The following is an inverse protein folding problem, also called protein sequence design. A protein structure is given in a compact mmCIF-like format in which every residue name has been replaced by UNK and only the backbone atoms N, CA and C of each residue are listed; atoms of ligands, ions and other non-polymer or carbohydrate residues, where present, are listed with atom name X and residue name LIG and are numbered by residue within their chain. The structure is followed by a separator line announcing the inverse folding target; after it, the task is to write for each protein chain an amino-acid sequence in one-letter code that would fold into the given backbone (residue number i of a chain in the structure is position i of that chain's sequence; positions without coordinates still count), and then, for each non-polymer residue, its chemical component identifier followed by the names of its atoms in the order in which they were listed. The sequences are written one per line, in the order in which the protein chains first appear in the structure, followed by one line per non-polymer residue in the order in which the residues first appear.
data_IF_198262374377
#
_entry.id   IF_198262374377
#
_cell.length_a   1.000
_cell.length_b   1.000
_cell.length_c   1.000
_cell.angle_alpha   90.00
_cell.angle_beta   90.00
_cell.angle_gamma   90.00
#
_symmetry.space_group_name_H-M   'P 1'
#
loop_
_entity.id
_entity.type
_entity.pdbx_description
1 polymer ?
#
# COMPACT_ATOMS: atom_id res chain seq x y z
N UNK A 1 14.77 54.85 -65.36
CA UNK A 1 14.12 55.40 -64.51
C UNK A 1 14.44 53.90 -64.01
N UNK A 2 14.72 54.07 -62.36
CA UNK A 2 14.79 52.33 -61.39
C UNK A 2 14.39 52.09 -60.32
N UNK A 3 13.18 51.58 -60.68
CA UNK A 3 12.07 51.01 -59.05
C UNK A 3 13.61 49.95 -58.68
N UNK A 4 13.47 50.26 -57.20
CA UNK A 4 14.53 49.49 -56.27
C UNK A 4 12.95 48.12 -55.89
N UNK A 5 13.74 46.97 -55.93
CA UNK A 5 12.76 45.57 -55.63
C UNK A 5 12.68 45.62 -53.61
N UNK A 6 11.31 45.29 -53.57
CA UNK A 6 11.56 44.97 -52.06
C UNK A 6 11.60 43.74 -51.58
N UNK A 7 12.60 43.41 -51.01
CA UNK A 7 13.43 42.13 -49.99
C UNK A 7 12.23 41.32 -49.38
N UNK A 8 11.38 40.26 -50.09
CA UNK A 8 10.11 39.70 -48.77
C UNK A 8 11.25 39.02 -47.93
N UNK A 9 10.85 39.36 -46.37
CA UNK A 9 11.34 38.96 -45.57
C UNK A 9 10.85 37.44 -45.39
N UNK A 10 11.48 36.13 -45.17
CA UNK A 10 10.67 34.85 -45.40
C UNK A 10 10.70 34.76 -43.63
N UNK A 11 10.28 34.72 -42.92
CA UNK A 11 9.85 34.01 -41.21
C UNK A 11 9.39 33.18 -41.26
N UNK A 12 10.40 32.38 -41.24
CA UNK A 12 10.15 30.66 -41.15
C UNK A 12 9.57 30.77 -39.41
N UNK A 13 8.73 30.81 -39.29
CA UNK A 13 7.89 30.11 -37.98
C UNK A 13 8.16 28.91 -37.57
N UNK A 14 9.10 28.53 -36.93
CA UNK A 14 9.72 27.35 -36.53
C UNK A 14 8.44 27.14 -35.58
N UNK A 15 7.58 25.97 -36.04
CA UNK A 15 6.64 26.11 -34.93
C UNK A 15 7.33 24.53 -34.11
N UNK A 16 7.40 24.65 -32.96
CA UNK A 16 7.90 23.92 -32.00
C UNK A 16 6.62 23.69 -31.23
N UNK A 17 6.58 21.84 -31.70
CA UNK A 17 5.38 21.22 -30.97
C UNK A 17 6.26 20.68 -29.85
N UNK A 18 6.02 21.44 -28.93
CA UNK A 18 6.44 20.89 -27.60
C UNK A 18 4.98 19.77 -27.54
N UNK A 19 5.43 18.14 -28.10
CA UNK A 19 4.80 17.55 -27.32
C UNK A 19 4.45 17.06 -25.85
N UNK A 20 3.22 18.23 -25.05
CA UNK A 20 3.04 17.72 -23.91
C UNK A 20 2.83 16.27 -24.14
N UNK A 21 3.93 15.74 -23.58
CA UNK A 21 3.53 14.33 -23.00
C UNK A 21 2.45 14.36 -22.36
N UNK A 22 1.19 13.56 -21.99
CA UNK A 22 0.28 14.24 -21.30
C UNK A 22 0.91 13.26 -19.76
N UNK A 23 1.34 13.99 -18.78
CA UNK A 23 2.02 13.14 -17.61
C UNK A 23 0.92 12.06 -17.12
N UNK A 24 0.69 10.79 -17.81
CA UNK A 24 0.13 9.75 -16.83
C UNK A 24 -0.27 9.89 -15.54
N UNK A 25 -1.12 10.49 -14.85
CA UNK A 25 -1.26 9.81 -13.33
C UNK A 25 -0.16 9.13 -12.94
N UNK A 26 1.16 8.74 -12.37
CA UNK A 26 1.42 7.61 -11.57
C UNK A 26 0.38 6.92 -10.60
N UNK A 27 -0.24 6.03 -11.01
CA UNK A 27 -1.08 5.14 -10.27
C UNK A 27 0.23 5.28 -9.09
N UNK A 28 0.04 6.38 -7.84
CA UNK A 28 0.81 5.68 -6.74
C UNK A 28 0.54 4.16 -6.29
N UNK A 29 1.54 3.66 -6.17
CA UNK A 29 1.29 2.60 -5.70
C UNK A 29 1.28 2.53 -4.23
N UNK A 30 -0.32 2.05 -3.84
CA UNK A 30 -0.67 2.23 -2.84
C UNK A 30 -0.10 0.63 -1.76
N UNK A 31 0.06 0.57 -0.39
CA UNK A 31 0.41 -0.60 0.30
C UNK A 31 -0.81 -1.39 0.23
N UNK A 32 -0.52 -2.53 0.06
CA UNK A 32 -1.43 -3.61 -0.07
C UNK A 32 -1.02 -5.22 0.65
N UNK A 33 -1.96 -5.73 0.67
CA UNK A 33 -1.09 -7.45 1.14
C UNK A 33 -1.54 -8.20 0.26
N UNK A 34 -0.83 -9.17 -0.51
CA UNK A 34 -0.64 -9.89 -1.82
C UNK A 34 -1.53 -11.27 -1.45
N UNK A 35 -2.32 -11.37 -2.02
CA UNK A 35 -3.66 -12.41 -1.58
C UNK A 35 -4.87 -11.84 -0.69
N UNK A 36 -4.83 -10.72 -0.37
CA UNK A 36 -6.30 -10.33 0.28
C UNK A 36 -6.73 -9.43 -1.15
N UNK A 37 -7.61 -10.32 -1.92
CA UNK A 37 -7.56 -9.94 -3.05
C UNK A 37 -9.45 -8.98 -3.47
N UNK A 38 -10.55 -10.00 -2.26
CA UNK A 38 -11.17 -8.63 -1.66
C UNK A 38 -11.60 -7.57 -0.76
N UNK A 39 -10.13 -7.52 -0.22
CA UNK A 39 -10.16 -6.19 0.85
C UNK A 39 -10.67 -6.09 1.74
N UNK A 40 -11.01 -7.48 2.63
CA UNK A 40 -11.63 -7.88 4.01
C UNK A 40 -10.67 -7.55 5.24
N UNK A 41 -8.96 -7.58 4.77
CA UNK A 41 -7.93 -7.82 5.65
C UNK A 41 -7.83 -9.16 6.20
N UNK A 42 -8.07 -10.45 5.62
CA UNK A 42 -7.80 -11.65 5.57
C UNK A 42 -7.81 -12.67 4.63
N UNK A 43 -6.97 -13.05 4.60
CA UNK A 43 -6.43 -14.11 3.34
C UNK A 43 -6.93 -15.41 3.54
N UNK A 44 -7.57 -15.74 3.14
CA UNK A 44 -8.92 -17.02 2.90
C UNK A 44 -8.92 -17.10 1.68
N UNK A 45 -10.20 -18.36 1.54
CA UNK A 45 -10.77 -18.90 0.74
C UNK A 45 -11.77 -18.00 0.17
N UNK A 46 -12.16 -16.88 0.17
CA UNK A 46 -12.93 -15.94 0.04
C UNK A 46 -12.13 -15.04 -1.36
N UNK A 47 -10.88 -14.76 -0.75
CA UNK A 47 -10.12 -14.76 -1.82
C UNK A 47 -10.11 -14.88 -3.26
N UNK A 48 -9.28 -16.28 -3.42
CA UNK A 48 -9.63 -16.82 -4.51
C UNK A 48 -10.99 -17.03 -4.99
N UNK A 49 -12.21 -17.01 -3.98
CA UNK A 49 -13.34 -17.20 -4.94
C UNK A 49 -13.93 -15.45 -5.75
N UNK A 50 -13.15 -14.79 -5.30
CA UNK A 50 -13.13 -13.16 -6.03
C UNK A 50 -12.23 -13.34 -6.94
N UNK A 51 -11.41 -13.85 -7.29
CA UNK A 51 -10.62 -13.66 -8.14
C UNK A 51 -11.24 -14.28 -9.18
N UNK A 52 -11.59 -15.44 -8.69
CA UNK A 52 -12.96 -16.36 -9.73
C UNK A 52 -13.41 -15.80 -10.46
N UNK A 53 -14.80 -15.01 -9.56
CA UNK A 53 -15.63 -14.55 -9.56
C UNK A 53 -15.60 -13.35 -10.93
N UNK A 54 -14.21 -13.03 -10.43
CA UNK A 54 -14.09 -11.51 -11.45
C UNK A 54 -13.93 -11.98 -12.91
N UNK A 55 -13.10 -13.21 -13.07
CA UNK A 55 -12.66 -13.27 -13.98
C UNK A 55 -13.28 -14.40 -14.99
N UNK A 56 -14.70 -15.06 -14.40
CA UNK A 56 -15.49 -15.90 -14.95
C UNK A 56 -17.01 -15.94 -14.94
N UNK A 57 -17.46 -15.10 -13.29
CA UNK A 57 -18.43 -14.95 -13.47
C UNK A 57 -19.20 -14.00 -13.53
N UNK A 58 -18.84 -12.62 -13.71
CA UNK A 58 -18.44 -11.34 -14.18
C UNK A 58 -18.83 -10.82 -12.67
N UNK A 59 -18.08 -11.28 -11.70
CA UNK A 59 -18.08 -10.28 -10.35
C UNK A 59 -17.13 -8.96 -10.69
N UNK A 60 -17.58 -7.99 -9.21
CA UNK A 60 -16.84 -6.52 -9.35
C UNK A 60 -15.30 -6.76 -9.68
N UNK A 61 -14.66 -6.42 -10.02
CA UNK A 61 -13.43 -5.82 -10.53
C UNK A 61 -12.16 -5.88 -9.20
N UNK A 62 -11.23 -6.30 -8.36
CA UNK A 62 -10.76 -6.41 -7.16
C UNK A 62 -10.15 -4.60 -7.30
N UNK A 63 -10.50 -4.15 -6.12
CA UNK A 63 -9.98 -2.74 -6.00
C UNK A 63 -8.30 -2.56 -5.97
N UNK A 64 -7.64 -3.71 -5.86
CA UNK A 64 -6.61 -3.24 -5.99
C UNK A 64 -5.77 -4.90 -6.60
N UNK A 65 -5.41 -4.76 -7.79
CA UNK A 65 -5.13 -5.71 -8.66
C UNK A 65 -3.82 -6.48 -8.21
N UNK A 66 -2.86 -5.92 -7.76
CA UNK A 66 -1.37 -6.33 -7.28
C UNK A 66 -2.15 -7.17 -6.47
N UNK A 67 -3.02 -6.90 -5.49
CA UNK A 67 -3.71 -8.13 -4.25
C UNK A 67 -4.30 -9.67 -5.07
N UNK A 68 -4.80 -9.41 -6.21
CA UNK A 68 -5.71 -10.11 -6.78
C UNK A 68 -4.27 -10.88 -7.12
N UNK A 69 -3.16 -10.43 -7.98
CA UNK A 69 -1.95 -11.21 -8.68
C UNK A 69 -1.26 -12.06 -7.23
N UNK A 70 -2.01 -12.93 -7.16
CA UNK A 70 -1.40 -13.56 -6.19
C UNK A 70 -0.10 -14.62 -6.40
N UNK A 71 0.77 -14.56 -7.60
CA UNK A 71 1.54 -15.47 -8.11
C UNK A 71 2.59 -14.35 -8.46
N UNK A 72 2.45 -13.03 -8.69
CA UNK A 72 3.13 -11.70 -8.95
C UNK A 72 3.81 -12.21 -9.97
N UNK A 73 2.74 -12.39 -11.37
CA UNK A 73 3.11 -12.57 -12.52
C UNK A 73 2.61 -11.43 -13.56
N UNK A 74 2.65 -10.76 -12.58
CA UNK A 74 1.76 -9.38 -13.91
C UNK A 74 0.69 -9.52 -14.24
N UNK A 75 0.09 -10.63 -13.88
CA UNK A 75 -1.51 -9.94 -14.59
C UNK A 75 -2.23 -11.27 -13.76
N UNK A 76 -3.47 -10.84 -13.17
CA UNK A 76 -4.95 -11.42 -12.78
C UNK A 76 -5.49 -12.17 -13.49
N UNK A 77 -5.14 -13.69 -13.09
CA UNK A 77 -5.87 -14.77 -13.99
C UNK A 77 -5.77 -16.12 -13.19
N UNK A 78 -6.25 -17.21 -13.74
CA UNK A 78 -6.72 -18.15 -13.08
C UNK A 78 -5.79 -18.95 -12.52
N UNK A 79 -4.33 -18.99 -12.76
CA UNK A 79 -3.51 -18.92 -11.70
C UNK A 79 -2.97 -18.41 -10.10
N UNK A 80 -3.79 -17.39 -10.07
CA UNK A 80 -4.21 -16.89 -8.86
C UNK A 80 -4.66 -17.13 -7.87
N UNK A 81 -6.13 -17.95 -7.99
CA UNK A 81 -6.73 -18.20 -7.75
C UNK A 81 -6.60 -19.97 -7.65
N UNK A 82 -5.54 -20.38 -7.99
CA UNK A 82 -5.42 -22.10 -7.99
C UNK A 82 -4.12 -21.62 -7.44
N UNK A 83 -3.18 -20.76 -7.26
CA UNK A 83 -2.25 -20.52 -6.31
C UNK A 83 -2.96 -20.16 -4.57
N UNK A 84 -3.74 -19.49 -4.63
CA UNK A 84 -4.30 -19.16 -2.89
C UNK A 84 -4.73 -20.17 -2.43
N UNK A 85 -5.81 -21.35 -3.40
CA UNK A 85 -6.19 -22.43 -2.90
C UNK A 85 -5.03 -23.34 -2.68
N UNK A 86 -4.06 -23.67 -3.37
CA UNK A 86 -2.96 -24.09 -3.19
C UNK A 86 -2.31 -24.09 -1.68
N UNK A 87 -1.48 -22.62 -2.08
CA UNK A 87 -1.35 -21.78 -0.78
C UNK A 87 -2.07 -22.51 0.99
N UNK A 88 -3.60 -22.13 0.77
CA UNK A 88 -4.52 -21.97 1.99
C UNK A 88 -4.46 -23.82 2.38
N UNK A 89 -4.72 -24.35 1.53
CA UNK A 89 -5.15 -26.15 1.37
C UNK A 89 -3.93 -27.18 1.29
N UNK A 90 -2.80 -26.75 0.38
CA UNK A 90 -1.67 -28.14 0.12
C UNK A 90 -0.84 -27.44 0.53
N UNK A 91 -0.52 -26.68 1.42
CA UNK A 91 0.90 -25.89 2.26
C UNK A 91 1.39 -25.42 0.62
N UNK A 92 1.23 -25.03 -0.08
CA UNK A 92 1.75 -24.75 -1.51
C UNK A 92 2.31 -23.32 -1.00
N UNK A 93 3.72 -22.52 -1.54
CA UNK A 93 4.41 -21.26 -1.30
C UNK A 93 3.43 -20.27 -0.66
N UNK A 94 3.48 -19.43 0.05
CA UNK A 94 2.75 -18.27 0.14
C UNK A 94 3.28 -17.39 -0.56
N UNK A 95 2.22 -16.38 -0.51
CA UNK A 95 2.11 -15.63 -1.64
C UNK A 95 3.90 -14.93 -1.62
N UNK A 96 4.23 -14.08 -2.60
CA UNK A 96 5.10 -13.28 -2.71
C UNK A 96 5.21 -11.70 -1.66
N UNK A 97 6.29 -10.76 -1.47
CA UNK A 97 6.17 -9.99 -1.29
C UNK A 97 4.96 -8.91 -1.68
N UNK A 98 4.30 -8.26 -1.04
CA UNK A 98 4.08 -7.65 0.15
C UNK A 98 3.21 -8.92 0.84
N UNK A 99 3.77 -9.60 1.75
CA UNK A 99 3.18 -10.88 2.41
C UNK A 99 3.74 -10.73 3.83
N UNK A 100 3.14 -11.70 4.72
CA UNK A 100 1.89 -11.36 5.67
C UNK A 100 1.42 -10.10 5.42
N UNK A 101 2.36 -8.77 5.68
CA UNK A 101 1.47 -7.58 6.37
C UNK A 101 1.58 -6.24 4.76
N UNK A 102 1.17 -5.26 5.34
CA UNK A 102 1.16 -4.44 3.99
C UNK A 102 2.50 -4.14 3.45
N UNK A 103 2.69 -3.76 2.41
CA UNK A 103 3.84 -2.92 1.77
C UNK A 103 3.26 -2.72 0.57
N UNK A 104 4.22 -2.36 -0.32
CA UNK A 104 4.50 -1.69 -1.90
C UNK A 104 5.15 -2.78 -2.54
N UNK A 105 4.54 -2.71 -3.72
CA UNK A 105 4.56 -3.96 -4.57
C UNK A 105 6.17 -3.75 -4.90
N UNK A 106 6.87 -4.94 -4.94
CA UNK A 106 8.80 -4.82 -4.99
C UNK A 106 8.46 -4.66 -6.82
N UNK A 107 7.60 -5.11 -7.23
CA UNK A 107 7.77 -5.38 -9.05
C UNK A 107 6.77 -3.82 -9.21
N UNK A 108 7.64 -3.34 -10.33
CA UNK A 108 7.15 -2.29 -11.66
C UNK A 108 6.45 -2.87 -12.87
N UNK A 109 4.97 -3.20 -12.51
CA UNK A 109 4.05 -3.60 -13.26
C UNK A 109 2.93 -2.25 -13.73
N UNK A 110 2.23 -2.95 -14.83
CA UNK A 110 0.76 -2.02 -15.40
C UNK A 110 -0.35 -2.56 -14.20
N UNK A 111 -0.47 -3.41 -13.15
CA UNK A 111 -1.50 -3.39 -11.99
C UNK A 111 -0.92 -2.27 -11.27
N UNK A 112 -2.17 -1.70 -10.70
CA UNK A 112 -2.22 -0.47 -9.56
C UNK A 112 -3.41 -1.51 -8.30
N UNK A 113 -3.13 -0.78 -7.47
CA UNK A 113 -3.47 -0.42 -6.18
C UNK A 113 -3.97 1.23 -5.65
N UNK A 114 -5.08 1.27 -5.98
CA UNK A 114 -4.69 2.99 -5.90
C UNK A 114 -5.74 3.07 -4.24
N UNK A 115 -6.22 1.84 -3.91
CA UNK A 115 -7.19 2.03 -2.84
C UNK A 115 -7.29 1.09 -1.88
N UNK A 116 -6.41 0.41 -0.98
CA UNK A 116 -6.91 -1.00 -0.34
C UNK A 116 -7.05 -0.59 1.38
N UNK A 117 -8.27 -0.85 1.54
CA UNK A 117 -8.41 -0.21 2.88
C UNK A 117 -7.96 -0.92 3.84
N UNK A 118 -7.32 -2.25 3.76
CA UNK A 118 -7.06 -3.11 5.24
C UNK A 118 -5.62 -2.27 5.08
N UNK A 119 -4.63 -1.72 4.13
CA UNK A 119 -3.84 -1.07 4.46
C UNK A 119 -3.99 0.67 4.38
N UNK A 120 -3.85 0.72 5.66
CA UNK A 120 -4.00 2.61 5.89
C UNK A 120 -2.82 2.89 5.35
N UNK A 121 -3.13 4.47 4.10
CA UNK A 121 -2.12 5.02 3.97
C UNK A 121 -0.57 4.82 4.81
N UNK A 122 0.24 4.81 4.21
CA UNK A 122 2.06 4.97 5.08
C UNK A 122 2.40 5.62 5.96
N UNK A 123 2.12 7.36 5.00
CA UNK A 123 1.84 8.48 5.59
C UNK A 123 1.55 8.89 7.29
N UNK A 124 0.12 7.89 7.06
CA UNK A 124 -0.63 8.43 8.08
C UNK A 124 -1.39 7.52 9.14
N UNK A 125 -0.84 6.97 10.12
CA UNK A 125 -0.92 6.27 11.00
C UNK A 125 -1.46 6.67 12.32
N UNK A 126 -2.09 5.59 13.24
CA UNK A 126 -2.65 5.87 14.39
C UNK A 126 -1.97 5.86 15.78
N UNK A 127 -1.55 7.11 16.23
CA UNK A 127 -0.90 6.86 17.69
C UNK A 127 -1.20 5.72 18.82
N UNK A 128 -0.48 5.26 18.71
CA UNK A 128 -0.48 3.82 19.54
C UNK A 128 -0.97 2.81 18.88
N UNK A 129 -0.70 2.44 17.24
CA UNK A 129 -1.37 1.31 16.60
C UNK A 129 0.47 1.10 16.05
N UNK A 130 1.32 0.41 16.81
CA UNK A 130 2.89 -0.30 16.96
C UNK A 130 3.14 -0.99 15.62
N UNK A 131 1.81 -1.90 15.68
CA UNK A 131 1.76 -2.59 14.29
C UNK A 131 1.34 -2.51 13.37
N UNK A 132 0.80 -1.28 13.28
CA UNK A 132 -0.03 -0.33 11.61
C UNK A 132 -1.33 -1.67 11.11
N UNK A 133 -1.88 -2.10 12.45
CA UNK A 133 -3.16 -2.73 11.71
C UNK A 133 -4.08 -1.90 11.31
N UNK A 134 -4.28 -0.66 12.07
CA UNK A 134 -5.18 0.66 12.03
C UNK A 134 -5.97 0.00 13.12
N UNK A 135 -5.60 -0.71 14.12
CA UNK A 135 -5.78 -1.00 15.09
C UNK A 135 -5.48 -0.81 16.65
N UNK A 136 -5.62 0.19 17.55
CA UNK A 136 -4.92 0.57 18.90
C UNK A 136 -5.45 -0.50 19.85
N UNK A 137 -4.78 -1.78 19.87
CA UNK A 137 -5.71 -2.55 21.12
C UNK A 137 -3.99 -3.37 21.99
N UNK A 138 -4.28 -4.27 22.85
CA UNK A 138 -3.07 -4.75 23.97
C UNK A 138 -2.16 -4.78 22.74
N UNK A 139 -2.05 -5.40 21.71
CA UNK A 139 -0.88 -6.03 20.99
C UNK A 139 -0.08 -5.50 20.39
N UNK A 140 -0.52 -3.60 20.26
CA UNK A 140 0.29 -2.67 20.27
C UNK A 140 1.60 -2.68 21.36
N UNK A 141 0.71 -2.56 22.31
CA UNK A 141 1.42 -2.19 23.81
C UNK A 141 2.42 -3.48 24.04
N UNK A 142 2.11 -5.17 24.02
CA UNK A 142 3.12 -5.87 23.70
C UNK A 142 4.02 -5.91 22.78
N UNK A 143 3.91 -5.16 21.67
CA UNK A 143 4.79 -4.87 20.34
C UNK A 143 6.12 -3.97 20.57
N UNK A 144 5.39 -2.70 21.50
CA UNK A 144 5.95 -2.37 21.93
C UNK A 144 6.89 -2.70 23.11
N UNK A 145 6.77 -3.21 24.06
CA UNK A 145 7.60 -4.23 25.15
C UNK A 145 8.63 -5.00 24.35
N UNK A 146 8.13 -5.51 23.62
CA UNK A 146 9.08 -6.52 22.96
C UNK A 146 10.16 -5.69 21.77
N UNK A 147 9.62 -4.80 21.64
CA UNK A 147 10.70 -3.50 20.47
C UNK A 147 11.76 -3.21 22.22
N UNK A 148 11.20 -2.73 22.77
CA UNK A 148 11.76 -1.91 24.31
C UNK A 148 12.78 -3.52 24.76
N UNK A 149 12.46 -4.51 24.89
CA UNK A 149 13.45 -5.63 25.51
C UNK A 149 13.97 -6.56 24.93
N UNK A 150 13.70 -6.98 23.46
CA UNK A 150 14.26 -8.05 22.60
C UNK A 150 14.84 -7.29 21.53
N UNK A 151 14.51 -5.77 20.91
CA UNK A 151 14.99 -5.26 19.86
C UNK A 151 13.76 -5.37 18.55
N UNK A 152 12.88 -6.28 18.37
CA UNK A 152 12.06 -6.21 17.50
C UNK A 152 11.23 -4.53 16.79
N UNK A 153 11.75 -4.93 15.29
CA UNK A 153 11.54 -3.69 15.17
C UNK A 153 10.38 -3.49 15.06
N UNK A 154 9.47 -1.77 14.91
CA UNK A 154 8.15 -0.94 14.62
C UNK A 154 8.16 -0.99 13.71
N UNK A 155 6.77 -1.30 13.11
CA UNK A 155 5.99 -1.06 12.11
C UNK A 155 6.53 0.99 11.52
N UNK A 156 5.86 1.90 12.58
CA UNK A 156 6.32 2.97 12.70
C UNK A 156 6.69 3.64 14.20
N UNK A 157 7.73 3.94 14.61
CA UNK A 157 8.25 4.40 15.74
C UNK A 157 7.52 5.59 16.13
N UNK A 158 7.11 6.93 15.48
CA UNK A 158 6.00 7.84 15.77
C UNK A 158 4.98 7.69 16.16
N UNK A 159 4.16 6.19 15.29
CA UNK A 159 2.62 5.67 16.13
C UNK A 159 2.77 4.81 17.75
N UNK A 160 4.14 4.13 17.69
CA UNK A 160 4.81 3.37 18.78
C UNK A 160 5.18 4.45 19.71
N UNK A 161 5.49 6.02 19.80
CA UNK A 161 5.44 6.91 20.67
C UNK A 161 4.31 7.53 20.93
N UNK A 162 3.61 6.46 22.08
CA UNK A 162 1.91 6.99 22.39
C UNK A 162 1.82 8.05 23.29
N UNK A 163 2.91 8.45 24.41
CA UNK A 163 3.21 9.50 24.85
C UNK A 163 3.06 10.55 23.94
N UNK A 164 3.88 10.79 22.49
CA UNK A 164 4.68 11.77 22.28
C UNK A 164 5.61 12.35 22.44
N UNK A 165 6.72 11.83 23.28
CA UNK A 165 7.88 12.41 23.85
C UNK A 165 9.04 11.88 23.20
N UNK A 166 9.07 11.80 22.04
CA UNK A 166 9.98 12.03 21.19
C UNK A 166 10.86 10.17 21.33
N UNK A 167 10.17 9.49 22.29
CA UNK A 167 11.20 8.55 22.62
C UNK A 167 10.05 6.74 23.01
N UNK A 168 10.10 5.94 22.15
CA UNK A 168 9.44 5.00 22.57
C UNK A 168 10.24 4.12 23.72
N UNK A 169 9.77 3.91 24.35
CA UNK A 169 9.28 3.40 25.74
C UNK A 169 8.71 2.28 26.10
N UNK A 170 9.03 2.18 27.94
CA UNK A 170 7.62 1.11 28.30
C UNK A 170 6.24 1.93 28.87
N UNK A 171 6.96 3.81 28.42
CA UNK A 171 5.74 4.13 28.92
C UNK A 171 4.78 4.36 28.46
N UNK A 172 4.62 4.18 26.72
CA UNK A 172 3.96 4.12 25.38
C UNK A 172 3.15 2.30 26.08
N UNK A 173 3.65 1.53 25.93
CA UNK A 173 3.10 0.00 26.61
C UNK A 173 1.72 0.11 27.76
N UNK A 174 2.13 1.22 28.51
CA UNK A 174 1.46 1.02 29.65
C UNK A 174 0.29 2.72 29.16
N UNK A 175 0.46 3.51 28.63
CA UNK A 175 -0.14 4.45 27.89
C UNK A 175 -1.34 3.24 27.12
N UNK A 176 -0.94 2.88 26.40
CA UNK A 176 -2.04 2.19 25.91
C UNK A 176 -2.53 1.11 25.96
N UNK A 177 -2.43 -0.07 26.75
CA UNK A 177 -3.18 -0.77 28.03
C UNK A 177 -3.57 0.26 28.79
N UNK A 178 -3.29 1.39 28.91
CA UNK A 178 -4.20 1.87 30.13
C UNK A 178 -5.64 3.01 29.46
N UNK A 179 -5.60 3.38 28.13
CA UNK A 179 -5.90 4.35 27.01
C UNK A 179 -7.20 3.23 26.40
N UNK A 180 -7.07 1.66 26.39
CA UNK A 180 -8.20 1.18 26.20
C UNK A 180 -9.21 1.22 27.12
N UNK A 181 -9.27 1.83 27.68
CA UNK A 181 -10.30 2.11 28.73
C UNK A 181 -11.35 3.15 28.65
N UNK A 182 -10.88 4.30 27.39
CA UNK A 182 -11.47 6.11 27.43
C UNK A 182 -11.09 6.45 26.28
N UNK A 183 -10.31 6.27 25.13
CA UNK A 183 -9.73 7.23 24.50
C UNK A 183 -10.39 6.61 22.97
N UNK A 184 -10.36 7.78 21.77
CA UNK A 184 -10.93 7.97 20.88
C UNK A 184 -9.06 8.31 20.18
N UNK A 185 -8.33 7.28 19.45
CA UNK A 185 -6.66 7.66 19.27
C UNK A 185 -6.68 8.57 17.96
N UNK A 186 -5.57 9.39 17.93
CA UNK A 186 -5.46 10.73 17.06
C UNK A 186 -4.52 10.33 16.27
N UNK A 187 -4.63 10.32 14.73
CA UNK A 187 -3.73 10.10 13.39
C UNK A 187 -2.62 10.98 13.73
N UNK A 188 -1.22 10.40 12.96
CA UNK A 188 -0.09 10.61 13.14
C UNK A 188 0.75 10.58 11.99
N UNK A 189 1.43 11.55 11.27
CA UNK A 189 2.39 10.96 9.95
C UNK A 189 3.24 10.86 10.74
N UNK A 190 3.76 9.16 9.54
CA UNK A 190 5.09 8.35 9.87
C UNK A 190 6.05 9.09 8.61
N UNK A 191 7.08 9.76 9.40
CA UNK A 191 8.16 10.60 8.24
C UNK A 191 9.03 8.77 8.08
N UNK A 192 8.97 8.55 6.56
CA UNK A 192 10.19 7.16 6.30
C UNK A 192 11.48 7.84 6.91
N UNK A 193 12.12 7.08 7.68
CA UNK A 193 13.77 7.36 8.25
C UNK A 193 14.12 7.31 6.81
N UNK A 194 15.03 7.83 5.90
CA UNK A 194 16.24 7.76 5.13
C UNK A 194 17.42 7.39 4.92
#
# INVERSE_FOLDING_TARGET
MHSPGVRGFTVVFACLLVLACPLRPQLEAGSFVRGDANADGAINMTDAISILSFLFLGGDEPACLDAADTDNNEVVQLTDGIYMLNFLFSGGTPPPPPYPGCGEDPTTDELGCAEFSPCPDATVVIRGDANCDGVVDRIDGEIIRDHVTHGIELCCRVAADATGDGIVNVSDAILILNVLIDADPEPVECELAD
#
